data_IF_590087396732
#
_entry.id   IF_590087396732
#
_cell.length_a   1.000
_cell.length_b   1.000
_cell.length_c   1.000
_cell.angle_alpha   90.00
_cell.angle_beta   90.00
_cell.angle_gamma   90.00
#
_symmetry.space_group_name_H-M   'P 1'
#
loop_
_entity.id
_entity.type
_entity.pdbx_description
1 polymer ?
#
# COMPACT_ATOMS: atom_id res chain seq x y z
N UNK A 1 23.65 -6.65 -0.78
CA UNK A 1 22.77 -7.87 0.14
C UNK A 1 22.80 -9.10 -0.73
N UNK A 2 21.97 -9.13 -2.01
CA UNK A 2 22.18 -10.15 -2.73
C UNK A 2 23.28 -10.67 -3.62
N UNK A 3 23.75 -9.33 -3.70
CA UNK A 3 25.22 -8.98 -4.75
C UNK A 3 26.74 -9.75 -3.87
N UNK A 4 26.37 -9.48 -2.65
CA UNK A 4 27.41 -10.34 -1.92
C UNK A 4 27.48 -11.79 -1.27
N UNK A 5 25.81 -12.13 -1.52
CA UNK A 5 26.14 -13.47 -1.09
C UNK A 5 24.62 -14.59 -1.78
N UNK A 6 25.15 -14.61 -3.25
CA UNK A 6 24.17 -14.92 -4.13
C UNK A 6 23.63 -16.41 -3.94
N UNK A 7 24.11 -17.07 -2.85
CA UNK A 7 23.39 -18.47 -2.55
C UNK A 7 22.49 -18.32 -1.07
N UNK A 8 22.74 -17.24 -0.69
CA UNK A 8 21.62 -17.10 0.54
C UNK A 8 19.71 -17.69 0.32
N UNK A 9 19.84 -18.58 0.68
CA UNK A 9 18.47 -19.21 0.94
C UNK A 9 17.20 -18.27 1.57
N UNK A 10 16.58 -17.46 0.55
CA UNK A 10 15.71 -16.96 1.40
C UNK A 10 14.30 -17.85 1.08
N UNK A 11 13.81 -17.89 2.83
CA UNK A 11 12.47 -18.47 2.92
C UNK A 11 11.31 -17.61 2.26
N UNK A 12 10.77 -18.29 1.25
CA UNK A 12 9.16 -17.53 1.41
C UNK A 12 7.89 -16.68 1.64
N UNK A 13 7.84 -17.72 2.77
CA UNK A 13 7.02 -17.09 3.63
C UNK A 13 6.92 -16.10 4.61
N UNK A 14 7.99 -16.32 5.26
CA UNK A 14 8.32 -14.62 5.75
C UNK A 14 8.81 -13.78 5.23
N UNK A 15 8.51 -13.62 4.05
CA UNK A 15 8.82 -12.71 2.79
C UNK A 15 7.07 -12.08 2.99
N UNK A 16 6.79 -13.43 2.26
CA UNK A 16 5.08 -13.07 1.77
C UNK A 16 4.30 -12.49 3.17
N UNK A 17 4.56 -12.91 4.59
CA UNK A 17 3.46 -12.65 5.56
C UNK A 17 4.62 -11.24 5.69
N UNK A 18 5.81 -10.64 5.38
CA UNK A 18 6.12 -9.13 5.57
C UNK A 18 5.20 -8.31 4.92
N UNK A 19 5.04 -8.87 3.19
CA UNK A 19 4.12 -8.40 2.36
C UNK A 19 3.05 -7.99 2.39
N UNK A 20 2.45 -8.68 3.48
CA UNK A 20 1.21 -8.97 3.64
C UNK A 20 1.32 -7.60 4.33
N UNK A 21 1.80 -7.59 5.80
CA UNK A 21 1.37 -6.80 6.59
C UNK A 21 1.92 -5.53 6.23
N UNK A 22 2.92 -4.85 5.25
CA UNK A 22 2.99 -3.50 4.44
C UNK A 22 1.77 -3.16 3.35
N UNK A 23 1.06 -4.01 2.84
CA UNK A 23 -0.21 -4.06 2.59
C UNK A 23 -1.73 -3.16 3.26
N UNK A 24 -1.12 -3.90 4.29
CA UNK A 24 -2.10 -3.45 5.80
C UNK A 24 -1.29 -2.62 6.50
N UNK A 25 -0.68 -2.27 6.30
CA UNK A 25 -0.16 -0.44 7.15
C UNK A 25 -0.91 0.46 5.65
N UNK A 26 -0.56 0.05 4.44
CA UNK A 26 -0.77 0.85 3.38
C UNK A 26 -2.25 1.33 3.63
N UNK A 27 -3.03 0.11 3.67
CA UNK A 27 -4.14 -0.21 3.57
C UNK A 27 -4.75 1.04 5.20
N UNK A 28 -4.08 0.67 5.98
CA UNK A 28 -4.19 1.57 7.01
C UNK A 28 -4.17 2.93 6.90
N UNK A 29 -3.39 3.63 6.41
CA UNK A 29 -2.75 4.45 6.43
C UNK A 29 -3.84 5.58 5.25
N UNK A 30 -4.31 4.58 4.42
CA UNK A 30 -5.02 5.42 3.56
C UNK A 30 -6.60 5.20 4.41
N UNK A 31 -6.89 4.22 4.54
CA UNK A 31 -8.49 4.72 5.81
C UNK A 31 -8.57 5.97 6.31
N UNK A 32 -7.36 5.51 7.32
CA UNK A 32 -7.37 7.01 8.12
C UNK A 32 -6.94 8.19 7.09
N UNK A 33 -6.68 8.25 6.12
CA UNK A 33 -6.55 9.11 5.24
C UNK A 33 -7.96 9.68 5.05
N UNK A 34 -8.32 8.58 4.27
CA UNK A 34 -10.34 8.90 3.73
C UNK A 34 -10.85 9.19 4.94
N UNK A 35 -10.98 8.80 6.00
CA UNK A 35 -11.78 9.29 7.39
C UNK A 35 -11.66 10.98 7.69
N UNK A 36 -9.57 11.31 7.74
CA UNK A 36 -9.68 12.63 8.00
C UNK A 36 -10.24 13.52 7.34
N UNK A 37 -10.02 12.95 5.69
CA UNK A 37 -10.77 13.53 4.80
C UNK A 37 -12.44 13.96 5.13
N UNK A 38 -12.85 13.90 6.18
CA UNK A 38 -14.66 14.10 6.27
C UNK A 38 -14.63 14.59 7.60
N UNK A 39 -13.48 15.04 8.36
CA UNK A 39 -13.91 15.77 9.71
C UNK A 39 -13.49 17.67 9.01
N UNK A 40 -13.94 18.09 9.92
CA UNK A 40 -14.21 19.64 9.58
C UNK A 40 -12.67 20.64 10.20
N UNK A 41 -11.70 19.79 10.57
CA UNK A 41 -10.40 20.74 10.91
C UNK A 41 -9.15 20.13 10.39
N UNK A 42 -9.96 19.56 8.57
CA UNK A 42 -8.73 19.54 7.84
C UNK A 42 -8.01 20.59 7.32
N UNK A 43 -8.91 22.06 7.01
CA UNK A 43 -8.05 23.06 7.04
C UNK A 43 -7.39 23.77 7.37
N UNK A 44 -6.86 23.44 8.68
CA UNK A 44 -6.32 23.79 10.13
C UNK A 44 -4.91 23.46 9.38
N UNK A 45 -3.55 24.17 10.42
CA UNK A 45 -2.39 23.46 9.25
C UNK A 45 -1.94 22.41 10.22
N UNK A 46 -3.11 21.59 11.44
CA UNK A 46 -2.55 20.71 12.16
C UNK A 46 -3.26 19.58 10.91
N UNK A 47 -4.15 19.84 10.71
CA UNK A 47 -5.34 19.12 9.07
C UNK A 47 -4.36 18.77 8.73
N UNK A 48 -3.53 19.16 7.46
CA UNK A 48 -2.60 19.72 6.89
C UNK A 48 -1.34 18.50 6.84
N UNK A 49 -0.98 18.97 8.19
CA UNK A 49 0.20 18.26 8.81
C UNK A 49 -0.32 16.22 8.66
N UNK A 50 -1.47 16.69 9.41
CA UNK A 50 -2.06 14.76 9.27
C UNK A 50 -2.22 14.33 7.91
N UNK A 51 -2.51 15.02 6.78
CA UNK A 51 -2.90 14.74 5.79
C UNK A 51 -1.55 14.14 5.07
N UNK A 52 -0.31 15.36 5.20
CA UNK A 52 1.12 15.30 4.93
C UNK A 52 1.40 13.55 4.85
N UNK A 53 1.31 13.35 6.30
CA UNK A 53 2.46 12.44 7.29
C UNK A 53 1.57 10.85 6.96
N UNK A 54 0.08 10.86 6.99
CA UNK A 54 -0.68 9.42 6.64
C UNK A 54 -0.51 9.70 4.83
N UNK A 55 -0.07 10.08 4.34
CA UNK A 55 0.18 9.86 2.79
C UNK A 55 1.55 9.75 2.62
N UNK A 56 2.73 10.16 3.43
CA UNK A 56 3.68 9.62 3.63
C UNK A 56 3.84 8.23 3.90
N UNK A 57 3.57 8.04 4.91
CA UNK A 57 3.23 6.31 6.09
C UNK A 57 2.83 5.65 4.83
N UNK A 58 1.39 6.21 3.80
CA UNK A 58 0.96 5.29 2.49
C UNK A 58 1.79 5.07 1.96
N UNK A 59 2.82 5.85 1.33
CA UNK A 59 3.81 5.37 0.28
C UNK A 59 5.08 4.91 1.28
N UNK A 60 5.74 4.66 2.01
CA UNK A 60 6.85 4.46 2.75
C UNK A 60 6.23 2.36 2.44
N UNK A 61 4.71 2.55 3.26
CA UNK A 61 4.33 1.05 3.17
C UNK A 61 4.17 0.28 1.55
N UNK A 62 3.89 0.74 0.73
CA UNK A 62 3.67 0.88 -0.72
C UNK A 62 4.66 0.40 -0.74
N UNK A 63 6.08 1.04 -0.78
CA UNK A 63 7.40 1.12 -1.30
C UNK A 63 7.59 -0.79 -0.32
N UNK A 64 7.72 -0.78 0.46
CA UNK A 64 7.91 -1.84 1.03
C UNK A 64 7.41 -3.26 0.94
N UNK A 65 5.85 -3.19 0.77
CA UNK A 65 5.55 -4.08 -0.41
C UNK A 65 6.18 -4.63 -1.89
N UNK A 66 6.42 -3.53 -2.35
CA UNK A 66 6.95 -3.60 -3.66
C UNK A 66 8.75 -4.22 -3.62
N UNK A 67 9.43 -3.86 -2.50
CA UNK A 67 10.20 -4.37 -1.93
C UNK A 67 10.43 -5.93 -2.09
N UNK A 68 9.68 -6.37 -1.20
CA UNK A 68 9.23 -7.84 -0.60
C UNK A 68 8.52 -8.43 -2.03
N UNK A 69 7.86 -8.02 -2.62
CA UNK A 69 7.39 -8.72 -4.06
C UNK A 69 8.93 -8.60 -4.68
N UNK A 70 9.41 -7.70 -5.00
CA UNK A 70 10.70 -7.82 -5.97
C UNK A 70 12.04 -8.99 -4.95
N UNK A 71 11.85 -9.21 -3.54
CA UNK A 71 12.30 -10.41 -3.62
C UNK A 71 12.27 -11.40 -3.72
N UNK A 72 10.48 -12.24 -3.81
CA UNK A 72 9.96 -12.85 -4.46
C UNK A 72 10.07 -13.10 -5.35
N UNK A 73 10.14 -12.24 -6.55
CA UNK A 73 9.83 -11.95 -7.57
C UNK A 73 10.97 -11.68 -8.60
N UNK A 74 12.15 -11.71 -8.70
CA UNK A 74 13.09 -10.95 -8.73
C UNK A 74 13.23 -10.07 -9.97
N UNK A 75 12.83 -11.32 -10.90
CA UNK A 75 12.45 -11.06 -12.85
C UNK A 75 11.88 -10.30 -13.20
N UNK A 76 10.69 -9.64 -12.04
CA UNK A 76 9.67 -9.15 -12.52
C UNK A 76 9.89 -7.59 -12.67
N UNK A 77 10.87 -7.06 -12.11
CA UNK A 77 11.48 -5.54 -12.24
C UNK A 77 10.37 -4.40 -10.86
N UNK A 78 10.15 -5.16 -10.19
CA UNK A 78 9.29 -4.56 -9.28
C UNK A 78 9.14 -3.12 -8.61
N UNK A 79 11.04 -2.70 -8.80
CA UNK A 79 11.38 -1.20 -8.34
C UNK A 79 10.55 -0.25 -9.95
N UNK A 80 10.77 -0.91 -10.85
CA UNK A 80 10.29 -0.23 -11.68
C UNK A 80 8.69 -0.09 -12.27
N UNK A 81 8.39 -0.95 -11.71
CA UNK A 81 7.34 -0.85 -11.29
C UNK A 81 6.17 -0.25 -10.01
N UNK A 82 6.67 0.32 -9.24
CA UNK A 82 6.63 0.45 -8.19
C UNK A 82 6.90 2.48 -8.74
N UNK A 83 7.89 2.38 -9.39
CA UNK A 83 8.18 3.85 -10.12
C UNK A 83 6.78 4.54 -10.77
N UNK A 84 6.75 3.61 -11.58
CA UNK A 84 5.58 3.49 -12.70
C UNK A 84 4.03 3.79 -12.46
N UNK A 85 3.58 3.14 -11.18
CA UNK A 85 2.47 3.56 -10.68
C UNK A 85 3.13 4.62 -9.46
N UNK A 86 3.80 5.49 -9.20
CA UNK A 86 4.26 6.61 -8.42
C UNK A 86 4.10 7.55 -9.03
N UNK A 87 4.81 7.51 -9.76
CA UNK A 87 5.22 9.04 -11.00
C UNK A 87 5.15 9.11 -12.09
N UNK A 88 4.47 7.83 -12.75
CA UNK A 88 4.15 7.12 -14.16
C UNK A 88 2.98 8.11 -14.41
N UNK A 89 2.74 8.67 -15.69
CA UNK A 89 1.74 9.11 -16.72
C UNK A 89 0.85 7.57 -16.54
N UNK A 90 -0.72 8.07 -16.98
CA UNK A 90 -1.25 7.00 -17.46
C UNK A 90 -1.13 5.50 -17.73
N UNK A 91 -0.37 5.36 -19.13
CA UNK A 91 0.06 4.88 -19.85
C UNK A 91 0.58 3.51 -18.88
N UNK A 92 1.28 4.49 -18.50
CA UNK A 92 3.00 3.71 -17.23
C UNK A 92 2.27 3.16 -16.16
N UNK A 93 1.56 3.80 -15.78
CA UNK A 93 0.27 2.96 -14.44
C UNK A 93 -0.82 2.42 -14.72
N UNK A 94 -0.75 1.78 -16.71
CA UNK A 94 -1.85 1.06 -16.58
C UNK A 94 -1.16 -0.41 -16.64
N UNK A 95 0.23 -0.30 -17.63
CA UNK A 95 1.28 -1.22 -17.73
C UNK A 95 1.84 -2.12 -16.16
N UNK A 96 2.09 -0.77 -15.52
CA UNK A 96 2.46 -1.25 -14.06
C UNK A 96 1.36 -2.15 -13.52
N UNK A 97 0.17 -1.69 -13.73
CA UNK A 97 -1.02 -2.52 -12.78
C UNK A 97 -1.07 -4.21 -13.68
N UNK A 98 -0.89 -4.40 -15.02
CA UNK A 98 -0.94 -5.08 -15.44
C UNK A 98 0.14 -6.71 -15.02
N UNK A 99 1.19 -5.70 -14.99
CA UNK A 99 2.63 -6.38 -13.78
C UNK A 99 1.86 -7.16 -12.93
N UNK A 100 1.39 -5.89 -11.67
CA UNK A 100 0.86 -6.41 -10.47
C UNK A 100 -0.14 -7.38 -10.62
N UNK A 101 -1.01 -7.48 -11.42
CA UNK A 101 -1.99 -8.51 -12.10
C UNK A 101 -1.15 -9.80 -12.35
N UNK A 102 -0.40 -9.62 -12.85
CA UNK A 102 0.53 -11.24 -13.69
C UNK A 102 0.86 -11.84 -12.68
N UNK A 103 1.60 -10.90 -11.56
CA UNK A 103 2.86 -11.02 -10.49
C UNK A 103 2.19 -11.65 -9.15
N UNK A 104 1.25 -11.15 -8.34
CA UNK A 104 0.87 -10.76 -7.63
C UNK A 104 -0.05 -11.93 -7.00
N UNK A 105 -0.48 -12.59 -6.35
CA UNK A 105 -1.40 -13.21 -6.17
C UNK A 105 -2.82 -12.90 -5.48
N UNK A 106 -3.38 -13.80 -6.14
CA UNK A 106 -4.89 -13.59 -6.29
C UNK A 106 -5.49 -13.37 -4.65
N UNK A 107 -5.06 -13.37 -3.74
CA UNK A 107 -5.04 -13.54 -2.41
C UNK A 107 -4.88 -11.77 -2.28
N UNK A 108 -3.26 -11.21 -2.29
CA UNK A 108 -3.00 -10.23 -1.96
C UNK A 108 -3.24 -8.77 -3.24
N UNK A 109 -3.57 -9.52 -4.06
CA UNK A 109 -3.97 -8.26 -5.57
C UNK A 109 -5.02 -7.52 -4.92
N UNK A 110 -5.84 -8.10 -4.39
CA UNK A 110 -6.87 -6.26 -4.39
C UNK A 110 -6.76 -5.38 -3.63
N UNK A 111 -6.46 -6.27 -2.37
CA UNK A 111 -6.36 -5.07 -0.98
C UNK A 111 -4.47 -4.53 -1.47
N UNK A 112 -3.59 -4.89 -2.22
CA UNK A 112 -2.58 -4.03 -3.20
C UNK A 112 -3.21 -3.06 -3.84
N UNK A 113 -4.08 -3.30 -5.12
CA UNK A 113 -4.74 -2.57 -5.73
C UNK A 113 -5.42 -1.40 -5.20
N UNK A 114 -5.85 -1.50 -4.47
CA UNK A 114 -6.79 -0.73 -3.12
C UNK A 114 -6.24 0.38 -2.96
N UNK A 115 -5.22 0.27 -2.71
CA UNK A 115 -3.94 0.71 -1.82
C UNK A 115 -3.43 1.40 -2.53
N UNK A 116 -2.93 1.21 -3.96
CA UNK A 116 -2.08 2.19 -4.96
C UNK A 116 -2.84 3.12 -5.88
N UNK A 117 -4.17 2.50 -6.26
CA UNK A 117 -4.81 2.88 -7.09
C UNK A 117 -5.55 4.04 -6.84
N UNK A 118 -5.60 5.27 -7.59
CA UNK A 118 -6.46 6.68 -6.85
C UNK A 118 -8.12 5.93 -7.41
N UNK A 119 -8.89 5.98 -6.18
CA UNK A 119 -10.55 5.24 -6.03
C UNK A 119 -10.99 6.31 -4.82
N UNK A 120 -12.34 6.20 -5.14
CA UNK A 120 -13.06 7.05 -3.63
C UNK A 120 -12.90 6.08 -2.54
N UNK A 121 -13.03 6.69 -1.56
CA UNK A 121 -12.63 5.93 -0.06
C UNK A 121 -14.03 4.87 -0.01
N UNK A 122 -14.94 4.68 -0.63
CA UNK A 122 -15.78 3.80 -0.17
C UNK A 122 -15.75 2.46 -1.54
N UNK A 123 -15.24 2.96 -2.34
CA UNK A 123 -14.88 1.98 -3.60
C UNK A 123 -13.25 1.13 -3.34
N UNK A 124 -12.63 2.00 -2.69
CA UNK A 124 -11.28 1.25 -1.82
C UNK A 124 -11.61 0.35 -0.55
N UNK A 125 -12.57 0.62 0.31
CA UNK A 125 -13.13 0.12 1.32
C UNK A 125 -13.92 -1.20 1.19
N UNK A 126 -14.40 -1.24 0.04
CA UNK A 126 -15.00 -2.68 -0.30
C UNK A 126 -14.03 -3.29 -1.06
N UNK A 127 -13.06 -2.67 -1.85
CA UNK A 127 -12.01 -3.34 -2.39
C UNK A 127 -11.00 -4.33 -1.08
N UNK A 128 -11.24 -3.71 -0.22
CA UNK A 128 -9.99 -4.14 0.88
C UNK A 128 -10.53 -5.29 1.50
N UNK A 129 -12.30 -4.86 2.12
CA UNK A 129 -12.52 -6.42 2.52
C UNK A 129 -12.32 -6.14 4.20
N UNK A 130 -12.31 -7.37 4.37
CA UNK A 130 -11.70 -7.55 6.01
C UNK A 130 -10.34 -7.38 5.92
N UNK A 131 -9.33 -6.90 5.07
CA UNK A 131 -8.40 -5.73 5.45
C UNK A 131 -8.15 -4.25 5.86
N UNK A 132 -9.83 -3.71 5.43
CA UNK A 132 -9.75 -2.46 6.04
C UNK A 132 -9.62 -2.26 7.16
N UNK A 133 -9.06 -1.18 8.20
CA UNK A 133 -9.59 -1.41 9.40
C UNK A 133 -11.54 -0.95 9.44
N UNK A 134 -11.05 -1.19 10.96
CA UNK A 134 -12.61 -0.97 10.97
C UNK A 134 -13.09 0.49 11.33
N UNK A 135 -13.69 1.41 11.53
CA UNK A 135 -13.52 2.67 11.88
C UNK A 135 -13.49 2.53 13.32
N UNK A 136 -12.40 3.84 13.41
CA UNK A 136 -12.02 4.28 14.46
C UNK A 136 -13.22 4.83 15.51
N UNK A 137 -12.99 4.08 16.65
CA UNK A 137 -13.73 4.49 17.62
C UNK A 137 -13.37 6.05 17.91
N UNK A 138 -14.32 7.09 17.89
CA UNK A 138 -13.87 8.52 18.33
C UNK A 138 -13.34 8.34 19.81
N UNK A 139 -12.64 9.56 20.52
CA UNK A 139 -11.74 9.53 21.33
C UNK A 139 -13.36 10.02 22.13
N UNK A 140 -14.14 9.85 22.19
CA UNK A 140 -15.11 10.46 23.13
C UNK A 140 -16.09 9.04 23.47
N UNK A 141 -15.62 8.01 22.59
CA UNK A 141 -15.87 6.37 22.57
C UNK A 141 -14.74 5.27 23.53
N UNK A 142 -14.14 6.23 23.67
CA UNK A 142 -12.86 5.94 24.93
C UNK A 142 -12.63 5.98 26.26
N UNK A 143 -13.63 6.93 26.54
CA UNK A 143 -13.89 7.69 27.76
C UNK A 143 -15.27 7.10 28.64
#
# INVERSE_FOLDING_TARGET
>A
MRADAPGLIIKAAPVRDYVRRAIADGARYATLGDQHAGFHDRATPMGRLIDELLAEKRRIAIERAFRGLGILHPRAGLRSVYDAITRGDEVRRSAAREIVEAVVSSELRPALLAVVDDMPADARRARLGRLAPGPFASYESLV
#
